data_IF_962989003954
#
_entry.id   IF_962989003954
#
_cell.length_a   1.000
_cell.length_b   1.000
_cell.length_c   1.000
_cell.angle_alpha   90.00
_cell.angle_beta   90.00
_cell.angle_gamma   90.00
#
_symmetry.space_group_name_H-M   'P 1'
#
loop_
_entity.id
_entity.type
_entity.pdbx_description
1 polymer ?
#
# COMPACT_ATOMS: atom_id res chain seq x y z
N UNK A 1 -12.80 3.29 -10.49
CA UNK A 1 -13.42 3.27 -9.21
C UNK A 1 -12.70 2.22 -8.40
N UNK A 2 -11.49 3.44 -7.63
CA UNK A 2 -11.02 2.54 -6.10
C UNK A 2 -12.26 1.71 -5.34
N UNK A 3 -11.90 0.57 -4.95
CA UNK A 3 -13.40 0.14 -3.90
C UNK A 3 -13.19 0.44 -3.10
N UNK A 4 -14.58 0.54 -2.38
CA UNK A 4 -14.81 1.64 -1.18
C UNK A 4 -13.91 0.89 -0.06
N UNK A 5 -13.58 -0.37 -0.36
CA UNK A 5 -12.65 -0.90 0.49
C UNK A 5 -11.31 -0.29 0.58
N UNK A 6 -10.73 -0.43 -0.73
CA UNK A 6 -9.09 0.58 -0.64
C UNK A 6 -9.30 1.80 -0.29
N UNK A 7 -9.89 2.55 -0.66
CA UNK A 7 -9.89 4.32 -0.06
C UNK A 7 -10.18 4.48 1.52
N UNK A 8 -10.67 3.56 2.21
CA UNK A 8 -11.24 3.58 3.63
C UNK A 8 -10.20 3.19 4.40
N UNK A 9 -9.43 1.32 3.57
CA UNK A 9 -7.79 1.22 4.37
C UNK A 9 -7.01 2.06 3.77
N UNK A 10 -6.44 2.62 2.97
CA UNK A 10 -5.68 3.86 2.66
C UNK A 10 -5.22 4.82 3.02
N UNK A 11 -6.92 5.37 3.45
CA UNK A 11 -6.96 6.50 4.57
C UNK A 11 -6.15 6.07 5.39
N UNK A 12 -6.83 4.83 6.40
CA UNK A 12 -6.06 4.73 7.66
C UNK A 12 -4.43 4.78 7.31
N UNK A 13 -4.13 3.84 6.23
CA UNK A 13 -2.24 3.32 6.77
C UNK A 13 -2.03 4.68 6.24
N UNK A 14 -2.35 5.83 5.67
CA UNK A 14 -1.69 6.83 4.91
C UNK A 14 -2.06 8.12 5.68
N UNK A 15 -2.64 7.91 7.42
CA UNK A 15 -3.30 9.09 8.09
C UNK A 15 -1.88 9.38 8.66
N UNK A 16 -0.72 8.48 8.91
CA UNK A 16 0.51 9.51 9.12
C UNK A 16 1.57 9.50 8.39
N UNK A 17 1.30 9.31 7.34
CA UNK A 17 2.24 9.41 6.29
C UNK A 17 2.90 10.79 5.50
N UNK A 18 3.97 11.29 5.22
CA UNK A 18 4.37 12.65 5.37
C UNK A 18 4.28 12.60 4.03
N UNK A 19 3.53 12.33 2.87
CA UNK A 19 3.56 12.23 1.69
C UNK A 19 2.06 11.70 1.39
N UNK A 20 1.61 12.46 1.83
CA UNK A 20 -0.42 11.75 2.00
C UNK A 20 -0.86 11.39 0.45
N UNK A 21 -0.60 12.03 -0.62
CA UNK A 21 -1.11 11.99 -1.94
C UNK A 21 -0.32 10.72 -2.55
N UNK A 22 1.08 10.87 -2.22
CA UNK A 22 1.51 9.68 -2.78
C UNK A 22 1.43 8.49 -2.09
N UNK A 23 1.05 8.29 -0.99
CA UNK A 23 1.10 7.24 0.04
C UNK A 23 -0.68 6.42 -0.91
N UNK A 24 -1.54 7.21 -0.98
CA UNK A 24 -2.95 7.05 -1.35
C UNK A 24 -2.82 6.17 -3.11
N UNK A 25 -2.31 7.37 -3.40
CA UNK A 25 -1.65 6.31 -4.92
C UNK A 25 -1.57 5.54 -4.89
N UNK A 26 -0.33 5.05 -4.17
CA UNK A 26 0.57 3.43 -4.14
C UNK A 26 -0.47 2.80 -3.93
N UNK A 27 -1.25 2.92 -2.18
CA UNK A 27 -1.98 2.45 -1.30
C UNK A 27 -3.08 1.82 -2.42
N UNK A 28 -3.71 2.38 -2.91
CA UNK A 28 -5.00 1.75 -3.77
C UNK A 28 -4.21 1.34 -5.40
N UNK A 29 -3.10 1.18 -6.07
CA UNK A 29 -2.70 0.91 -6.75
C UNK A 29 -2.10 -1.05 -6.13
N UNK A 30 -2.22 -0.66 -5.35
CA UNK A 30 -1.31 -2.36 -4.43
C UNK A 30 -2.81 -2.58 -3.69
N UNK A 31 -3.76 -2.28 -3.32
CA UNK A 31 -4.94 -2.73 -2.78
C UNK A 31 -6.08 -2.84 -4.18
N UNK A 32 -5.86 -2.07 -5.35
CA UNK A 32 -6.51 -3.14 -6.85
C UNK A 32 -5.99 -4.03 -6.97
N UNK A 33 -4.44 -4.48 -6.75
CA UNK A 33 -3.68 -5.44 -7.46
C UNK A 33 -4.61 -6.94 -6.66
N UNK A 34 -4.17 -6.15 -4.99
CA UNK A 34 -3.66 -7.50 -4.35
C UNK A 34 -5.39 -7.68 -3.44
N UNK A 35 -6.65 -6.63 -3.95
CA UNK A 35 -7.49 -6.35 -2.61
C UNK A 35 -7.44 -6.87 -1.07
N UNK A 36 -6.36 -5.87 -0.67
CA UNK A 36 -5.34 -5.95 0.55
C UNK A 36 -4.83 -5.18 1.08
N UNK A 37 -5.04 -4.42 2.17
CA UNK A 37 -4.52 -3.28 2.66
C UNK A 37 -3.93 -3.68 4.23
N UNK A 38 -2.76 -3.80 4.71
CA UNK A 38 -2.37 -4.54 5.98
C UNK A 38 -3.17 -2.94 6.85
N UNK A 39 -2.96 -3.71 8.14
CA UNK A 39 -3.54 -2.90 9.59
C UNK A 39 -2.99 -2.13 10.31
N UNK A 40 -3.22 -0.63 10.69
CA UNK A 40 -2.05 0.25 11.58
C UNK A 40 -1.80 1.55 9.87
N UNK A 41 -0.34 2.01 10.42
CA UNK A 41 -0.06 2.95 9.25
C UNK A 41 1.54 2.89 9.07
N UNK A 42 1.79 1.74 9.86
CA UNK A 42 3.10 1.78 9.09
C UNK A 42 3.31 -0.23 10.10
N UNK A 43 4.24 -1.00 9.09
CA UNK A 43 4.48 -2.56 8.98
C UNK A 43 3.26 -3.16 9.03
N UNK A 44 3.14 -4.47 9.79
CA UNK A 44 1.90 -5.52 9.26
C UNK A 44 1.68 -6.00 8.32
N UNK A 45 2.80 -5.79 7.47
CA UNK A 45 2.83 -6.32 5.95
C UNK A 45 2.63 -7.78 5.95
N UNK A 46 2.79 -8.41 6.62
CA UNK A 46 2.82 -10.10 6.54
C UNK A 46 1.18 -10.35 6.58
N UNK A 47 0.28 -9.39 7.12
CA UNK A 47 -1.07 -9.79 6.87
C UNK A 47 -1.86 -9.67 5.38
N UNK A 48 -0.86 -9.58 4.64
CA UNK A 48 -1.48 -9.25 3.45
C UNK A 48 0.37 -9.55 2.24
N UNK A 49 0.63 -10.80 2.15
CA UNK A 49 1.87 -10.80 1.54
C UNK A 49 2.02 -10.60 0.04
N UNK A 50 0.61 -10.24 -0.81
CA UNK A 50 1.32 -9.67 -2.30
C UNK A 50 1.37 -8.59 -1.96
N UNK A 51 0.56 -7.24 -0.86
CA UNK A 51 1.02 -6.09 -0.60
C UNK A 51 2.21 -6.19 -0.45
N UNK A 52 3.12 -7.14 0.39
CA UNK A 52 4.07 -6.80 0.85
C UNK A 52 5.18 -7.06 0.04
N UNK A 53 4.89 -8.14 -1.10
CA UNK A 53 5.72 -8.44 -2.02
C UNK A 53 6.36 -7.50 -3.17
N UNK A 54 4.81 -6.55 -3.81
CA UNK A 54 4.92 -5.69 -4.07
C UNK A 54 6.24 -4.61 -4.47
N UNK A 55 7.09 -5.06 -5.47
CA UNK A 55 8.19 -3.70 -5.59
C UNK A 55 8.63 -3.25 -6.97
N UNK A 56 9.18 -2.35 -6.93
CA UNK A 56 9.28 -1.51 -7.81
C UNK A 56 10.89 -1.26 -8.07
N UNK A 57 11.19 -1.36 -9.43
CA UNK A 57 12.84 -1.23 -9.84
C UNK A 57 12.61 -3.07 -10.18
N UNK A 58 14.46 -3.10 -10.72
CA UNK A 58 14.77 -4.41 -10.71
C UNK A 58 16.16 -4.49 -10.55
N UNK A 59 16.65 -5.80 -9.92
CA UNK A 59 18.07 -6.26 -9.01
C UNK A 59 18.17 -5.15 -7.82
N UNK A 60 19.49 -4.71 -7.69
CA UNK A 60 19.62 -3.92 -6.66
C UNK A 60 18.94 -2.37 -6.01
N UNK A 61 17.87 -1.88 -7.52
CA UNK A 61 16.99 -1.05 -7.13
C UNK A 61 15.58 -1.52 -6.60
N UNK A 62 15.05 -2.86 -6.60
CA UNK A 62 14.28 -3.22 -5.86
C UNK A 62 13.69 -2.66 -4.94
N UNK A 63 12.94 -2.08 -4.89
CA UNK A 63 11.99 -0.89 -3.27
C UNK A 63 10.55 -1.41 -3.63
N UNK A 64 9.97 -1.36 -2.23
CA UNK A 64 8.48 -1.59 -1.96
C UNK A 64 7.81 -0.34 -2.69
N UNK A 65 6.73 -1.12 -3.65
CA UNK A 65 5.75 -0.15 -4.59
C UNK A 65 5.02 0.48 -3.22
N UNK A 66 4.72 -0.60 -2.53
CA UNK A 66 3.23 -0.25 -1.42
C UNK A 66 3.47 0.39 0.06
N UNK A 67 2.90 1.70 0.79
CA UNK A 67 3.12 2.02 1.35
C UNK A 67 3.26 1.31 2.83
#
# INVERSE_FOLDING_TARGET
>A
AGSAFCDGKCGVRCSKAGRHDDCLKYCGICCAECNCVPSGTAGNKDECPCYRDKTTGHGARKRPKCP
#
